data_IF_153131056734
#
_entry.id   IF_153131056734
#
_cell.length_a   1.000
_cell.length_b   1.000
_cell.length_c   1.000
_cell.angle_alpha   90.00
_cell.angle_beta   90.00
_cell.angle_gamma   90.00
#
_symmetry.space_group_name_H-M   'P 1'
#
loop_
_entity.id
_entity.type
_entity.pdbx_description
1 polymer ?
#
# COMPACT_ATOMS: atom_id res chain seq x y z
N UNK A 1 8.65 -15.44 85.94
CA UNK A 1 9.52 -15.56 84.52
C UNK A 1 8.48 -15.31 83.36
N UNK A 2 8.77 -14.15 82.75
CA UNK A 2 7.95 -14.06 81.77
C UNK A 2 8.43 -14.36 80.26
N UNK A 3 7.67 -15.04 79.39
CA UNK A 3 8.39 -15.20 77.98
C UNK A 3 6.90 -14.49 76.77
N UNK A 4 6.89 -13.31 76.73
CA UNK A 4 6.56 -12.70 75.75
C UNK A 4 5.73 -12.98 74.28
N UNK A 5 4.75 -12.77 73.69
CA UNK A 5 4.95 -12.26 72.29
C UNK A 5 4.53 -13.24 71.11
N UNK A 6 3.75 -13.21 70.48
CA UNK A 6 3.53 -11.85 69.39
C UNK A 6 1.66 -11.56 69.04
N UNK A 7 1.51 -10.68 69.12
CA UNK A 7 -0.09 -10.18 68.57
C UNK A 7 -0.10 -9.60 66.97
N UNK A 8 -0.63 -10.59 66.37
CA UNK A 8 -0.34 -10.30 64.69
C UNK A 8 -1.21 -9.32 64.62
N UNK A 9 -0.98 -7.65 64.81
CA UNK A 9 -2.32 -6.57 64.58
C UNK A 9 -2.40 -7.13 63.15
N UNK A 10 -3.36 -7.49 62.52
CA UNK A 10 -3.88 -7.31 61.08
C UNK A 10 -4.28 -5.42 60.87
N UNK A 11 -3.28 -4.59 60.51
CA UNK A 11 -3.39 -3.48 59.99
C UNK A 11 -4.45 -3.16 58.81
N UNK A 12 -5.52 -2.95 58.73
CA UNK A 12 -6.47 -2.62 57.94
C UNK A 12 -5.72 -1.34 57.13
N UNK A 13 -4.75 -1.67 56.18
CA UNK A 13 -4.82 -0.43 55.40
C UNK A 13 -6.14 -0.61 54.77
N UNK A 14 -6.44 0.73 54.50
CA UNK A 14 -7.70 0.79 53.10
C UNK A 14 -6.88 0.93 51.99
N UNK A 15 -7.21 -0.36 51.20
CA UNK A 15 -7.13 -0.42 49.74
C UNK A 15 -7.64 1.04 49.65
N UNK A 16 -6.83 2.16 49.39
CA UNK A 16 -6.95 3.50 48.22
C UNK A 16 -7.00 3.20 46.84
N UNK A 17 -8.00 2.38 46.56
CA UNK A 17 -8.44 2.65 45.07
C UNK A 17 -7.98 3.76 44.46
N UNK A 18 -6.61 4.19 44.57
CA UNK A 18 -6.04 5.45 43.42
C UNK A 18 -7.40 5.51 42.19
N UNK A 19 -7.51 6.64 42.17
CA UNK A 19 -8.63 6.78 40.69
C UNK A 19 -7.39 7.08 39.89
N UNK A 20 -7.28 6.82 38.80
CA UNK A 20 -6.75 6.40 37.71
C UNK A 20 -6.55 8.38 37.83
N UNK A 21 -5.17 8.61 37.36
CA UNK A 21 -4.58 9.95 37.19
C UNK A 21 -5.14 10.62 35.89
N UNK A 22 -5.74 11.86 36.15
CA UNK A 22 -6.62 12.06 34.39
C UNK A 22 -5.69 12.28 33.52
N UNK A 23 -3.96 12.25 33.57
CA UNK A 23 -3.14 11.81 32.87
C UNK A 23 -3.42 10.44 32.12
N UNK A 24 -3.28 9.67 33.39
CA UNK A 24 -3.38 7.80 32.69
C UNK A 24 -4.24 8.13 32.55
N UNK A 25 -5.50 8.20 32.44
CA UNK A 25 -7.00 8.25 32.02
C UNK A 25 -7.19 8.61 30.29
N UNK A 26 -6.08 9.34 30.48
CA UNK A 26 -6.10 10.33 28.67
C UNK A 26 -4.91 9.76 27.71
N UNK A 27 -3.90 8.93 28.60
CA UNK A 27 -3.03 8.24 27.99
C UNK A 27 -4.03 6.60 28.06
N UNK A 28 -5.05 5.91 28.68
CA UNK A 28 -5.50 4.97 28.34
C UNK A 28 -6.57 5.36 27.18
N UNK A 29 -7.45 6.29 26.97
CA UNK A 29 -8.20 6.83 26.31
C UNK A 29 -7.04 6.55 24.49
N UNK A 30 -6.02 7.63 24.74
CA UNK A 30 -5.50 7.55 23.61
C UNK A 30 -4.51 6.31 22.83
N UNK A 31 -4.87 5.53 24.02
CA UNK A 31 -4.06 3.83 23.52
C UNK A 31 -5.06 2.58 23.49
N UNK A 32 -6.17 2.91 24.08
CA UNK A 32 -7.20 2.24 23.49
C UNK A 32 -8.54 2.14 22.27
N UNK A 33 -8.68 3.63 21.90
CA UNK A 33 -9.54 3.79 21.02
C UNK A 33 -8.49 4.48 19.90
N UNK A 34 -8.38 3.62 18.60
CA UNK A 34 -7.78 3.77 17.87
C UNK A 34 -8.56 3.42 16.61
N UNK A 35 -8.23 4.59 15.42
CA UNK A 35 -9.11 4.23 13.89
C UNK A 35 -8.54 3.91 12.94
N UNK A 36 -8.00 3.12 12.80
CA UNK A 36 -6.90 2.58 11.90
C UNK A 36 -5.19 2.51 13.08
N UNK A 37 -4.69 3.47 12.57
CA UNK A 37 -3.31 3.42 13.40
C UNK A 37 -3.11 4.62 14.30
N UNK A 38 -4.27 5.58 13.86
CA UNK A 38 -4.38 7.05 14.84
C UNK A 38 -5.20 6.61 15.45
N UNK A 39 -4.57 7.58 17.55
CA UNK A 39 -5.26 7.53 18.31
C UNK A 39 -6.51 8.96 18.14
N UNK A 40 -7.98 7.86 18.11
CA UNK A 40 -8.98 8.68 18.75
C UNK A 40 -8.83 9.86 18.77
N UNK A 41 -8.40 10.51 20.11
CA UNK A 41 -8.35 12.25 20.19
C UNK A 41 -7.03 12.93 19.01
N UNK A 42 -6.22 11.90 18.79
CA UNK A 42 -5.58 12.76 17.31
C UNK A 42 -5.98 12.85 16.28
N UNK A 43 -7.03 11.65 16.01
CA UNK A 43 -8.15 11.58 15.01
C UNK A 43 -9.38 13.02 14.89
N UNK A 44 -9.80 12.72 16.16
CA UNK A 44 -10.96 14.24 16.20
C UNK A 44 -10.02 15.42 16.13
N UNK A 45 -8.86 15.76 16.45
CA UNK A 45 -8.29 17.04 16.30
C UNK A 45 -8.06 17.50 15.15
N UNK A 46 -6.90 16.27 14.19
CA UNK A 46 -7.17 16.39 13.26
C UNK A 46 -8.47 16.95 12.20
N UNK A 47 -9.43 16.31 12.18
CA UNK A 47 -11.08 16.19 11.59
C UNK A 47 -11.31 17.89 12.12
N UNK A 48 -11.07 17.98 13.46
CA UNK A 48 -11.46 19.69 13.78
C UNK A 48 -10.40 20.84 12.95
N UNK A 49 -9.33 20.63 13.18
CA UNK A 49 -8.44 21.57 12.05
C UNK A 49 -8.53 21.36 10.87
N UNK A 50 -8.65 20.56 10.35
CA UNK A 50 -9.46 20.12 8.84
C UNK A 50 -10.52 21.32 8.37
N UNK A 51 -11.47 21.17 9.45
CA UNK A 51 -13.05 21.50 9.14
C UNK A 51 -12.57 23.09 9.84
N UNK A 52 -11.75 23.43 10.33
CA UNK A 52 -11.75 25.04 10.72
C UNK A 52 -10.89 25.59 9.17
N UNK A 53 -9.59 24.88 8.77
CA UNK A 53 -9.32 25.83 7.46
C UNK A 53 -10.07 25.75 6.60
N UNK A 54 -11.05 24.40 6.55
CA UNK A 54 -12.21 24.44 5.30
C UNK A 54 -13.08 25.73 5.16
N UNK A 55 -13.27 26.40 7.17
CA UNK A 55 -14.37 27.24 7.17
C UNK A 55 -14.05 28.82 6.81
N UNK A 56 -12.20 28.95 7.10
CA UNK A 56 -11.23 29.97 6.60
C UNK A 56 -11.49 29.67 5.38
N UNK A 57 -11.75 29.57 4.21
CA UNK A 57 -11.90 29.12 2.82
C UNK A 57 -10.44 29.17 2.63
N UNK A 58 -9.22 27.99 2.94
CA UNK A 58 -8.11 27.98 2.58
C UNK A 58 -7.27 26.58 3.70
N UNK A 59 -7.52 25.70 2.76
CA UNK A 59 -6.45 24.37 3.27
C UNK A 59 -5.08 24.74 2.22
N UNK A 60 -3.89 24.96 3.20
CA UNK A 60 -2.73 24.78 2.53
C UNK A 60 -2.31 24.13 2.10
N UNK A 61 -1.52 24.12 1.24
CA UNK A 61 -1.30 22.62 0.18
C UNK A 61 -0.04 21.64 0.70
N UNK A 62 0.75 22.50 1.73
CA UNK A 62 1.84 22.08 2.25
C UNK A 62 2.48 20.90 2.66
N UNK A 63 3.08 20.40 2.63
CA UNK A 63 3.11 18.51 3.09
C UNK A 63 2.75 18.06 4.25
N UNK A 64 3.05 18.77 5.25
CA UNK A 64 2.63 18.95 6.84
C UNK A 64 1.57 18.88 6.80
N UNK A 65 0.25 19.70 6.39
CA UNK A 65 -1.30 19.98 6.25
C UNK A 65 -1.91 18.85 5.42
N UNK A 66 -1.03 18.36 4.16
CA UNK A 66 -1.71 17.48 3.01
C UNK A 66 -1.60 16.32 3.90
N UNK A 67 -0.80 15.82 4.54
CA UNK A 67 -0.46 14.47 4.91
C UNK A 67 -1.34 14.13 6.04
N UNK A 68 -1.79 14.89 7.30
CA UNK A 68 -2.68 14.32 7.63
C UNK A 68 -3.86 14.62 7.19
N UNK A 69 -4.16 15.37 6.31
CA UNK A 69 -5.35 15.51 5.93
C UNK A 69 -5.57 14.43 4.75
N UNK A 70 -4.83 13.96 4.58
CA UNK A 70 -4.96 12.22 3.65
C UNK A 70 -5.02 11.35 4.45
N UNK A 71 -4.11 11.33 5.34
CA UNK A 71 -4.40 10.47 6.76
C UNK A 71 -5.41 10.29 7.37
N UNK A 72 -6.67 11.42 7.49
CA UNK A 72 -7.92 11.41 8.24
C UNK A 72 -8.70 11.19 7.09
N UNK A 73 -8.75 11.30 6.08
CA UNK A 73 -9.55 10.57 5.11
C UNK A 73 -9.33 9.37 4.91
N UNK A 74 -8.27 8.82 4.84
CA UNK A 74 -7.80 7.77 4.34
C UNK A 74 -8.41 6.63 5.59
N UNK A 75 -7.91 7.20 6.64
CA UNK A 75 -7.85 6.15 7.79
C UNK A 75 -9.78 6.73 7.64
N UNK A 76 -10.12 7.27 8.17
CA UNK A 76 -12.14 7.19 8.22
C UNK A 76 -12.66 6.38 7.20
N UNK A 77 -12.30 6.59 5.77
CA UNK A 77 -13.00 5.98 4.75
C UNK A 77 -12.65 4.35 4.75
N UNK A 78 -11.36 4.16 5.48
CA UNK A 78 -10.88 2.97 5.90
C UNK A 78 -11.12 1.96 6.42
N UNK A 79 -11.78 2.77 7.79
CA UNK A 79 -12.35 2.19 8.91
C UNK A 79 -13.62 1.98 8.52
N UNK A 80 -14.18 2.81 7.87
CA UNK A 80 -15.86 3.01 7.66
C UNK A 80 -15.82 1.10 6.93
N UNK A 81 -14.59 1.44 5.80
CA UNK A 81 -14.77 -0.13 5.18
C UNK A 81 -15.29 -1.50 5.48
N UNK A 82 -13.63 -1.40 6.67
CA UNK A 82 -13.80 -2.90 7.25
C UNK A 82 -14.69 -2.81 8.78
N UNK A 83 -15.75 -1.95 9.25
CA UNK A 83 -16.87 -1.93 9.71
C UNK A 83 -17.97 -2.61 8.93
N UNK A 84 -18.04 -3.14 7.98
CA UNK A 84 -19.03 -3.54 7.30
C UNK A 84 -19.56 -4.97 6.86
N UNK A 85 -20.03 -5.52 7.47
CA UNK A 85 -20.43 -6.91 7.33
C UNK A 85 -20.41 -8.07 7.08
N UNK A 86 -20.67 -7.63 5.49
CA UNK A 86 -20.52 -8.52 4.22
C UNK A 86 -19.06 -8.58 3.46
N UNK A 87 -18.89 -7.12 3.18
CA UNK A 87 -17.96 -6.52 2.37
C UNK A 87 -16.37 -6.48 2.85
N UNK A 88 -16.73 -6.82 4.69
CA UNK A 88 -15.75 -5.96 5.38
C UNK A 88 -14.31 -7.58 5.51
N UNK A 89 -14.74 -8.36 5.19
CA UNK A 89 -14.20 -9.59 4.56
C UNK A 89 -13.34 -9.88 3.08
N UNK A 90 -14.13 -9.28 2.20
CA UNK A 90 -13.32 -9.41 0.95
C UNK A 90 -12.82 -8.15 0.87
N UNK A 91 -11.62 -7.01 1.83
CA UNK A 91 -10.79 -6.29 1.24
C UNK A 91 -11.82 -4.80 1.58
N UNK A 92 -12.70 -4.84 1.53
CA UNK A 92 -13.50 -3.57 2.11
C UNK A 92 -12.60 -2.32 2.05
N UNK A 93 -11.74 -2.44 3.07
CA UNK A 93 -10.86 -1.18 3.71
C UNK A 93 -10.15 -0.55 2.41
N UNK A 94 -9.73 -1.41 1.76
CA UNK A 94 -9.62 -0.51 0.49
C UNK A 94 -10.36 0.26 -0.70
N UNK A 95 -11.24 -0.39 -0.97
CA UNK A 95 -11.94 -0.13 -1.78
C UNK A 95 -12.80 0.79 -1.49
N UNK A 96 -13.36 0.96 0.23
CA UNK A 96 -13.79 1.95 0.64
C UNK A 96 -12.81 3.53 1.18
N UNK A 97 -11.58 2.78 1.06
CA UNK A 97 -10.77 4.17 0.84
C UNK A 97 -10.32 5.01 -0.19
N UNK A 98 -10.65 3.94 -1.26
CA UNK A 98 -10.41 4.68 -2.65
C UNK A 98 -11.77 5.47 -3.46
N UNK A 99 -12.57 4.47 -3.54
CA UNK A 99 -13.88 5.26 -3.91
C UNK A 99 -14.85 6.00 -2.79
N UNK A 100 -14.62 6.07 -1.82
CA UNK A 100 -15.67 7.16 -1.01
C UNK A 100 -14.87 8.33 -1.64
N UNK A 101 -13.69 8.78 -1.37
CA UNK A 101 -13.30 10.09 -1.60
C UNK A 101 -13.97 10.64 -3.30
N UNK A 102 -13.67 9.83 -4.28
CA UNK A 102 -13.93 9.93 -5.51
C UNK A 102 -15.23 9.84 -5.63
N UNK A 103 -16.27 9.45 -4.98
CA UNK A 103 -17.85 9.54 -4.85
C UNK A 103 -17.94 11.27 -4.05
N UNK A 104 -17.51 10.82 -2.92
CA UNK A 104 -17.65 12.80 -2.39
C UNK A 104 -17.41 13.72 -3.09
N UNK A 105 -16.07 13.90 -3.79
CA UNK A 105 -15.78 14.48 -5.06
C UNK A 105 -16.73 14.70 -5.90
N UNK A 106 -17.20 13.63 -6.64
CA UNK A 106 -18.81 13.58 -7.81
C UNK A 106 -20.19 14.35 -7.51
N UNK A 107 -20.62 13.73 -5.87
CA UNK A 107 -21.66 14.45 -5.25
C UNK A 107 -21.43 15.83 -4.43
N UNK A 108 -20.41 16.34 -4.92
CA UNK A 108 -20.05 17.97 -4.57
C UNK A 108 -20.07 17.64 -2.97
N UNK A 109 -20.12 16.91 -2.21
CA UNK A 109 -19.79 16.92 -0.57
C UNK A 109 -18.78 17.20 -0.47
N UNK A 110 -17.74 16.98 -0.62
CA UNK A 110 -16.27 17.23 -0.53
C UNK A 110 -16.38 18.91 -0.55
N UNK A 111 -15.51 20.08 0.06
CA UNK A 111 -15.17 21.05 0.37
C UNK A 111 -14.13 21.45 -1.31
N UNK A 112 -14.61 22.38 -1.69
CA UNK A 112 -13.83 22.44 -3.07
C UNK A 112 -12.08 22.71 -3.11
N UNK A 113 -12.23 23.11 -1.72
CA UNK A 113 -10.65 23.38 -1.39
C UNK A 113 -9.74 22.91 -1.22
N UNK A 114 -10.37 21.67 -0.17
CA UNK A 114 -10.11 20.45 -0.34
C UNK A 114 -9.24 19.55 -1.32
N UNK A 115 -10.25 19.32 -2.65
CA UNK A 115 -10.02 19.27 -3.70
C UNK A 115 -9.18 19.57 -4.50
N UNK A 116 -8.80 21.12 -4.87
CA UNK A 116 -8.21 21.75 -4.79
C UNK A 116 -6.68 21.75 -4.58
N UNK A 117 -6.27 21.97 -3.16
CA UNK A 117 -5.30 21.54 -2.32
C UNK A 117 -4.49 20.58 -2.36
N UNK A 118 -5.45 19.49 -2.55
CA UNK A 118 -4.88 18.09 -2.65
C UNK A 118 -4.35 17.61 -4.15
N UNK A 119 -5.31 18.29 -5.23
CA UNK A 119 -4.89 18.36 -6.47
C UNK A 119 -3.63 19.15 -6.76
N UNK A 120 -3.43 20.38 -6.73
CA UNK A 120 -2.17 21.43 -6.55
C UNK A 120 -0.55 20.21 -5.64
N UNK A 121 -1.47 19.86 -4.59
CA UNK A 121 -0.08 18.88 -3.92
C UNK A 121 0.27 17.65 -4.42
N UNK A 122 -0.76 16.90 -5.10
CA UNK A 122 -0.03 15.63 -6.05
C UNK A 122 0.64 16.27 -7.58
N UNK A 123 0.18 17.14 -7.83
CA UNK A 123 0.42 18.14 -8.95
C UNK A 123 2.31 18.78 -9.04
N UNK A 124 2.32 19.41 -7.64
CA UNK A 124 3.37 20.54 -7.44
C UNK A 124 4.43 19.32 -6.83
N UNK A 125 4.24 18.42 -5.71
CA UNK A 125 5.41 17.48 -5.12
C UNK A 125 6.16 16.93 -5.71
N UNK A 126 4.92 15.76 -6.95
CA UNK A 126 5.35 14.87 -7.74
C UNK A 126 5.48 13.58 -6.58
N UNK A 127 4.86 13.48 -5.09
CA UNK A 127 4.60 12.85 -3.97
C UNK A 127 4.82 11.68 -4.66
N UNK A 128 3.67 11.09 -5.59
CA UNK A 128 3.06 10.09 -6.15
C UNK A 128 4.49 8.95 -7.06
N UNK A 129 5.27 9.61 -7.62
CA UNK A 129 6.92 9.17 -8.34
C UNK A 129 7.37 8.88 -6.74
N UNK A 130 7.73 9.55 -6.00
CA UNK A 130 8.48 8.95 -4.31
C UNK A 130 7.94 8.12 -3.95
N UNK A 131 6.31 7.91 -3.75
CA UNK A 131 5.72 6.97 -3.37
C UNK A 131 6.40 5.41 -4.30
N UNK A 132 5.59 5.41 -5.45
CA UNK A 132 5.93 4.54 -6.43
C UNK A 132 7.72 4.07 -6.43
N UNK A 133 8.85 4.79 -6.15
CA UNK A 133 10.13 4.52 -6.08
C UNK A 133 10.30 3.96 -4.69
N UNK A 134 9.85 4.27 -3.64
CA UNK A 134 9.96 3.85 -2.35
C UNK A 134 9.37 2.28 -2.20
N UNK A 135 8.07 1.71 -3.08
CA UNK A 135 7.32 0.44 -3.24
C UNK A 135 8.44 -0.19 -4.34
N UNK A 136 8.75 0.47 -5.11
CA UNK A 136 9.42 -0.72 -6.07
C UNK A 136 11.06 -1.44 -5.90
N UNK A 137 11.41 -0.30 -5.17
CA UNK A 137 12.73 -1.02 -4.11
C UNK A 137 12.45 -1.39 -2.88
N UNK A 138 11.50 -1.19 -2.28
CA UNK A 138 10.86 -1.76 -1.10
C UNK A 138 10.63 -3.39 -1.67
N UNK A 139 9.82 -3.52 -2.51
CA UNK A 139 9.06 -5.05 -2.93
C UNK A 139 10.71 -5.58 -3.35
N UNK A 140 11.17 -5.08 -4.30
CA UNK A 140 12.54 -5.85 -4.71
C UNK A 140 13.52 -6.07 -4.20
N UNK A 141 14.15 -5.08 -2.85
CA UNK A 141 15.13 -5.63 -1.75
C UNK A 141 14.36 -6.10 -0.83
N UNK A 142 13.06 -6.09 -0.70
CA UNK A 142 12.44 -7.45 0.64
C UNK A 142 12.55 -8.91 0.26
N UNK A 143 12.75 -9.05 -0.86
CA UNK A 143 12.50 -10.36 -1.46
C UNK A 143 14.16 -11.44 -1.31
N UNK A 144 13.92 -11.98 -0.92
CA UNK A 144 15.32 -13.28 -0.70
C UNK A 144 15.78 -13.83 -2.05
N UNK A 145 16.99 -13.40 -2.46
CA UNK A 145 17.54 -13.77 -3.37
C UNK A 145 17.47 -14.85 -4.00
N UNK A 146 17.83 -15.92 -3.06
CA UNK A 146 16.97 -17.63 -3.69
C UNK A 146 16.06 -17.98 -3.93
N UNK A 147 15.23 -17.05 -3.59
CA UNK A 147 13.74 -16.92 -3.68
C UNK A 147 13.65 -15.95 -4.94
N UNK A 148 14.26 -14.98 -4.94
CA UNK A 148 14.22 -14.70 -6.43
C UNK A 148 14.69 -15.35 -7.40
N UNK A 149 15.76 -16.37 -7.27
CA UNK A 149 16.59 -16.49 -8.42
C UNK A 149 15.42 -18.13 -8.54
N UNK A 150 15.26 -18.52 -7.68
CA UNK A 150 14.61 -20.04 -8.00
C UNK A 150 12.98 -20.20 -8.07
N UNK A 151 12.49 -18.75 -7.27
CA UNK A 151 10.93 -18.32 -8.04
C UNK A 151 10.89 -17.53 -9.04
N UNK A 152 12.10 -17.13 -9.70
CA UNK A 152 11.41 -16.53 -11.19
C UNK A 152 11.31 -17.80 -12.13
N UNK A 153 12.09 -19.12 -12.59
CA UNK A 153 11.61 -19.81 -12.98
C UNK A 153 10.06 -20.51 -12.33
N UNK A 154 9.72 -20.58 -11.31
CA UNK A 154 8.54 -21.63 -10.91
C UNK A 154 7.39 -20.63 -10.75
N UNK A 155 7.34 -19.70 -10.80
CA UNK A 155 6.41 -18.36 -10.00
C UNK A 155 5.67 -17.56 -11.72
N UNK A 156 7.28 -17.31 -12.09
CA UNK A 156 6.61 -16.54 -13.44
C UNK A 156 6.56 -17.27 -14.60
N UNK A 157 6.51 -18.91 -14.59
CA UNK A 157 5.57 -19.55 -15.71
C UNK A 157 4.60 -19.96 -15.43
N UNK A 158 4.01 -20.36 -14.15
CA UNK A 158 2.46 -19.93 -13.91
C UNK A 158 1.79 -18.25 -14.14
N UNK A 159 2.58 -17.48 -13.74
CA UNK A 159 2.25 -15.93 -13.90
C UNK A 159 2.34 -15.47 -15.22
N UNK A 160 3.12 -16.15 -16.13
CA UNK A 160 3.33 -15.83 -17.22
C UNK A 160 1.80 -16.50 -18.29
N UNK A 161 1.54 -17.82 -17.57
CA UNK A 161 0.62 -18.23 -18.54
C UNK A 161 -0.73 -17.87 -18.22
N UNK A 162 -1.06 -17.11 -16.87
CA UNK A 162 -2.01 -16.38 -16.27
C UNK A 162 -2.46 -14.99 -17.27
N UNK A 163 -1.01 -14.49 -17.50
CA UNK A 163 -1.09 -13.21 -18.02
C UNK A 163 -1.55 -13.99 -19.86
N UNK A 164 -1.08 -14.81 -20.38
CA UNK A 164 -1.26 -14.52 -21.65
C UNK A 164 -3.27 -15.31 -22.11
N UNK A 165 -3.26 -16.29 -20.77
CA UNK A 165 -5.04 -16.88 -20.99
C UNK A 165 -5.71 -15.51 -20.58
N UNK A 166 -5.44 -14.81 -19.45
CA UNK A 166 -6.16 -13.60 -19.24
C UNK A 166 -6.14 -12.31 -20.55
N UNK A 167 -5.38 -12.32 -21.53
CA UNK A 167 -4.95 -11.75 -22.53
C UNK A 167 -5.92 -12.23 -23.84
N UNK A 168 -5.73 -13.59 -23.90
CA UNK A 168 -6.54 -14.31 -24.63
C UNK A 168 -8.19 -14.23 -24.59
N UNK A 169 -8.30 -14.21 -23.16
CA UNK A 169 -9.66 -14.34 -22.81
C UNK A 169 -10.62 -13.02 -22.48
N UNK A 170 -9.48 -11.94 -22.16
CA UNK A 170 -9.78 -10.53 -22.88
C UNK A 170 -10.12 -10.18 -23.99
N UNK A 171 -9.26 -10.28 -25.15
CA UNK A 171 -9.44 -10.10 -26.04
C UNK A 171 -10.57 -10.81 -26.99
N UNK A 172 -10.82 -12.40 -26.84
CA UNK A 172 -12.32 -12.25 -27.45
C UNK A 172 -12.87 -12.22 -26.83
N UNK A 173 -13.21 -11.95 -25.75
CA UNK A 173 -14.40 -11.29 -25.39
C UNK A 173 -14.84 -9.76 -25.78
N UNK A 174 -13.87 -8.62 -25.55
CA UNK A 174 -13.64 -7.47 -26.09
C UNK A 174 -13.97 -7.51 -27.91
N UNK A 175 -13.56 -8.68 -29.04
CA UNK A 175 -13.90 -8.57 -30.12
C UNK A 175 -14.96 -9.35 -30.23
N UNK A 176 -16.12 -9.88 -29.35
CA UNK A 176 -16.73 -10.71 -29.75
C UNK A 176 -17.89 -9.21 -29.25
N UNK A 177 -17.84 -8.58 -28.56
CA UNK A 177 -18.48 -6.99 -28.48
C UNK A 177 -18.13 -5.96 -29.57
N UNK A 178 -17.43 -6.48 -30.71
CA UNK A 178 -17.21 -4.80 -31.69
C UNK A 178 -16.35 -4.15 -31.56
N UNK A 179 -15.31 -4.56 -30.17
CA UNK A 179 -14.35 -3.03 -29.51
C UNK A 179 -13.11 -3.55 -30.62
N UNK A 180 -12.60 -2.54 -31.12
CA UNK A 180 -11.25 -2.73 -32.10
C UNK A 180 -10.20 -3.57 -30.74
N UNK A 181 -9.15 -3.96 -31.84
CA UNK A 181 -8.51 -5.12 -31.14
C UNK A 181 -7.07 -4.06 -30.36
N UNK A 182 -6.94 -2.89 -31.13
CA UNK A 182 -5.96 -2.03 -30.53
C UNK A 182 -6.35 -1.60 -29.44
N UNK A 183 -7.54 -0.83 -29.17
CA UNK A 183 -8.48 -0.21 -27.96
C UNK A 183 -8.19 -1.41 -26.76
N UNK A 184 -9.02 -2.67 -26.89
CA UNK A 184 -9.00 -3.61 -26.08
C UNK A 184 -7.87 -4.10 -25.38
N UNK A 185 -6.63 -3.95 -26.49
CA UNK A 185 -5.28 -4.44 -25.99
C UNK A 185 -4.38 -3.59 -24.98
N UNK A 186 -4.35 -1.71 -25.31
CA UNK A 186 -3.93 -1.22 -25.21
C UNK A 186 -4.60 -0.36 -23.77
N UNK A 187 -5.87 -0.26 -23.90
CA UNK A 187 -6.57 0.43 -23.18
C UNK A 187 -7.74 -0.49 -22.23
N UNK A 188 -7.82 -1.29 -22.01
CA UNK A 188 -8.72 -2.41 -20.82
C UNK A 188 -7.43 -3.45 -20.78
N UNK A 189 -6.94 -4.50 -21.90
CA UNK A 189 -5.97 -5.69 -21.19
C UNK A 189 -4.95 -5.00 -20.13
N UNK A 190 -3.86 -4.40 -21.11
CA UNK A 190 -2.55 -3.62 -20.60
C UNK A 190 -2.84 -3.37 -19.43
N UNK A 191 -3.43 -1.94 -18.85
CA UNK A 191 -3.75 -1.37 -18.14
C UNK A 191 -4.27 -2.37 -16.65
N UNK A 192 -5.23 -3.64 -16.87
CA UNK A 192 -5.59 -4.18 -15.67
C UNK A 192 -5.08 -5.07 -15.29
N UNK A 193 -4.08 -5.63 -16.27
CA UNK A 193 -2.45 -6.16 -15.85
C UNK A 193 -1.66 -5.69 -15.51
N UNK A 194 -1.35 -4.37 -15.65
CA UNK A 194 -0.66 -3.50 -15.20
C UNK A 194 -0.67 -3.90 -13.12
N UNK A 195 0.55 -3.27 -12.71
CA UNK A 195 0.64 -3.23 -11.03
C UNK A 195 -0.19 -2.16 -10.63
N UNK A 196 -1.41 -2.27 -11.00
CA UNK A 196 -2.88 -1.45 -10.12
C UNK A 196 -2.62 0.54 -10.71
N UNK A 197 -3.35 0.97 -10.16
CA UNK A 197 -2.79 2.52 -10.20
C UNK A 197 -1.30 3.15 -10.27
N UNK A 198 -0.62 2.84 -9.01
CA UNK A 198 0.50 3.67 -8.77
C UNK A 198 1.40 2.65 -9.62
N UNK A 199 1.78 1.75 -9.74
CA UNK A 199 2.79 0.60 -9.92
C UNK A 199 2.77 0.79 -11.90
N UNK A 200 1.55 0.06 -11.94
CA UNK A 200 1.36 0.13 -13.68
C UNK A 200 0.50 1.52 -14.13
N UNK A 201 -0.88 2.29 -13.64
CA UNK A 201 -1.70 2.76 -14.42
C UNK A 201 -1.05 3.94 -15.26
N UNK A 202 0.03 4.93 -13.94
CA UNK A 202 0.59 6.27 -14.54
C UNK A 202 1.89 5.74 -14.80
N UNK A 203 2.91 4.74 -14.75
CA UNK A 203 3.77 4.88 -15.11
C UNK A 203 3.75 4.55 -16.77
N UNK A 204 2.55 3.73 -17.19
CA UNK A 204 1.48 3.23 -18.55
C UNK A 204 1.59 4.83 -19.09
N UNK A 205 0.37 5.42 -18.41
CA UNK A 205 -0.23 6.65 -19.32
C UNK A 205 0.66 7.69 -19.81
N UNK A 206 2.01 7.82 -18.57
CA UNK A 206 3.37 8.23 -19.16
C UNK A 206 3.61 7.87 -20.32
N UNK A 207 3.82 6.61 -20.71
CA UNK A 207 4.61 5.84 -22.00
C UNK A 207 3.26 6.42 -23.04
N UNK A 208 2.03 6.18 -22.82
CA UNK A 208 1.00 5.99 -23.72
C UNK A 208 1.29 7.74 -24.59
N UNK A 209 1.57 8.52 -23.12
CA UNK A 209 1.42 10.17 -23.55
C UNK A 209 2.78 10.75 -24.53
N UNK A 210 3.88 9.64 -23.95
CA UNK A 210 5.47 10.43 -24.76
C UNK A 210 4.89 9.23 -26.27
N UNK A 211 4.35 8.25 -26.64
CA UNK A 211 4.40 7.68 -27.93
C UNK A 211 2.90 7.72 -28.55
N UNK A 212 2.38 8.18 -28.59
CA UNK A 212 0.37 8.40 -28.69
C UNK A 212 0.45 10.06 -29.18
N UNK A 213 1.46 10.66 -28.59
CA UNK A 213 1.34 12.36 -28.44
C UNK A 213 0.30 12.94 -27.59
N UNK A 214 -0.29 12.15 -26.40
CA UNK A 214 -1.38 12.82 -25.74
C UNK A 214 -1.03 13.30 -24.47
N UNK A 215 -1.70 14.29 -24.43
CA UNK A 215 -1.93 14.48 -22.72
C UNK A 215 -2.06 13.32 -21.67
N UNK A 216 -1.10 13.30 -20.77
CA UNK A 216 -0.95 12.25 -19.63
C UNK A 216 -2.13 12.40 -18.98
N UNK A 217 -2.71 13.37 -18.98
CA UNK A 217 -4.16 13.48 -17.61
C UNK A 217 -5.04 12.45 -18.73
N UNK A 218 -5.20 12.72 -19.79
CA UNK A 218 -5.93 12.14 -20.47
C UNK A 218 -6.12 10.73 -20.89
N UNK A 219 -4.78 10.44 -20.87
CA UNK A 219 -4.08 9.00 -20.68
C UNK A 219 -4.60 7.95 -19.72
N UNK A 220 -3.84 8.82 -18.20
CA UNK A 220 -4.46 8.49 -17.53
C UNK A 220 -5.77 8.12 -17.37
N UNK A 221 -7.03 9.49 -17.59
CA UNK A 221 -8.18 9.13 -17.58
C UNK A 221 -8.82 8.00 -17.88
N UNK A 222 -8.47 8.05 -19.36
CA UNK A 222 -8.74 6.68 -19.93
C UNK A 222 -8.76 5.54 -19.42
N UNK A 223 -7.62 5.51 -18.88
CA UNK A 223 -6.90 3.55 -18.56
C UNK A 223 -7.68 3.50 -16.57
N UNK A 224 -7.70 4.70 -16.18
CA UNK A 224 -7.74 4.94 -14.16
C UNK A 224 -9.19 4.03 -14.24
N UNK A 225 -10.47 4.52 -14.91
CA UNK A 225 -11.27 3.45 -14.41
C UNK A 225 -11.44 1.56 -14.93
N UNK A 226 -10.54 1.29 -15.65
CA UNK A 226 -10.66 -0.07 -16.56
C UNK A 226 -9.69 -0.50 -15.32
N UNK A 227 -8.41 -0.30 -14.90
CA UNK A 227 -7.65 -0.20 -13.72
C UNK A 227 -8.16 -0.82 -12.86
N UNK A 228 -9.27 -0.03 -11.86
CA UNK A 228 -9.96 0.00 -10.94
C UNK A 228 -11.15 -1.22 -10.87
N UNK A 229 -11.67 -1.08 -11.88
CA UNK A 229 -12.69 -2.11 -12.37
C UNK A 229 -12.42 -3.54 -12.09
N UNK A 230 -10.97 -3.64 -12.85
CA UNK A 230 -10.42 -4.92 -12.87
C UNK A 230 -9.74 -5.10 -11.27
N UNK A 231 -9.02 -4.25 -10.59
CA UNK A 231 -8.56 -4.60 -9.60
C UNK A 231 -9.72 -4.86 -8.27
N UNK A 232 -11.11 -4.20 -8.77
CA UNK A 232 -12.28 -4.57 -7.83
C UNK A 232 -12.83 -5.89 -8.09
N UNK A 233 -12.98 -5.84 -9.16
CA UNK A 233 -12.94 -7.79 -9.71
C UNK A 233 -12.15 -9.18 -9.16
N UNK A 234 -10.63 -8.36 -8.81
CA UNK A 234 -9.80 -9.44 -8.61
C UNK A 234 -9.70 -9.49 -7.23
N UNK A 235 -10.29 -8.59 -6.10
CA UNK A 235 -10.58 -8.48 -4.80
C UNK A 235 -11.71 -9.64 -5.12
N UNK A 236 -12.76 -9.11 -5.31
CA UNK A 236 -13.76 -10.17 -4.93
C UNK A 236 -13.33 -11.45 -5.30
N UNK A 237 -12.82 -11.94 -6.90
CA UNK A 237 -12.72 -13.56 -7.02
C UNK A 237 -11.44 -13.59 -5.76
N UNK A 238 -10.72 -12.99 -5.76
CA UNK A 238 -9.68 -13.52 -4.23
C UNK A 238 -10.45 -14.13 -3.26
N UNK A 239 -11.60 -13.18 -2.41
CA UNK A 239 -12.25 -13.71 -1.66
C UNK A 239 -13.17 -14.93 -2.16
N UNK A 240 -13.79 -14.90 -2.94
CA UNK A 240 -14.54 -16.09 -3.32
C UNK A 240 -13.55 -17.30 -3.27
N UNK A 241 -12.29 -17.24 -4.18
CA UNK A 241 -10.88 -18.23 -3.98
C UNK A 241 -10.51 -18.92 -2.80
N UNK A 242 -10.98 -18.00 -1.73
CA UNK A 242 -10.53 -18.34 0.26
C UNK A 242 -11.54 -19.04 0.56
N UNK A 243 -12.72 -18.32 0.12
CA UNK A 243 -13.74 -19.24 1.05
C UNK A 243 -13.94 -20.65 -0.06
N UNK A 244 -13.40 -20.68 -1.14
CA UNK A 244 -13.72 -21.76 -1.96
C UNK A 244 -12.48 -22.66 -1.72
N UNK A 245 -11.57 -22.71 -1.08
CA UNK A 245 -10.46 -23.09 -0.72
C UNK A 245 -10.41 -23.38 0.79
N UNK A 246 -11.24 -23.23 1.81
CA UNK A 246 -11.64 -23.26 2.81
C UNK A 246 -12.91 -24.58 2.79
N UNK A 247 -13.89 -24.42 1.85
CA UNK A 247 -14.48 -25.55 1.29
C UNK A 247 -14.07 -26.83 1.31
N UNK A 248 -12.66 -26.76 0.16
CA UNK A 248 -12.40 -27.76 -0.43
C UNK A 248 -10.87 -28.09 -0.27
N UNK A 249 -10.44 -28.01 0.99
CA UNK A 249 -8.70 -27.99 1.50
C UNK A 249 -7.96 -28.97 0.46
N UNK A 250 -8.78 -29.53 -0.36
CA UNK A 250 -7.67 -30.22 -1.39
C UNK A 250 -6.90 -29.42 -2.28
N UNK A 251 -7.65 -27.91 -2.65
CA UNK A 251 -7.30 -27.47 -3.79
C UNK A 251 -6.71 -25.39 -2.92
N UNK A 252 -6.52 -25.72 -1.76
CA UNK A 252 -5.51 -24.39 -0.76
C UNK A 252 -3.95 -25.05 -0.47
N UNK A 253 -3.24 -24.06 -0.28
CA UNK A 253 -1.96 -24.24 0.57
C UNK A 253 -1.94 -23.85 1.82
N UNK A 254 -3.26 -22.98 2.11
CA UNK A 254 -3.46 -22.62 3.26
C UNK A 254 -2.48 -21.24 3.93
N UNK A 255 -2.27 -20.79 2.48
CA UNK A 255 -1.39 -19.45 2.04
C UNK A 255 0.17 -19.70 1.99
N UNK A 256 0.44 -20.73 1.91
CA UNK A 256 1.99 -21.52 0.95
C UNK A 256 1.93 -21.78 -0.31
N UNK A 257 2.19 -20.91 -1.32
CA UNK A 257 2.46 -21.40 -2.57
C UNK A 257 3.39 -22.38 -3.05
N UNK A 258 4.20 -22.73 -1.99
CA UNK A 258 5.28 -24.10 -2.69
C UNK A 258 4.75 -25.43 -1.91
N UNK A 259 4.33 -26.46 -2.65
CA UNK A 259 4.31 -27.20 -1.67
C UNK A 259 5.83 -28.32 -1.80
N UNK A 260 5.94 -28.56 -0.44
CA UNK A 260 6.98 -28.86 0.52
C UNK A 260 7.94 -28.01 0.91
N UNK A 261 7.66 -27.42 2.06
CA UNK A 261 8.55 -26.64 2.88
C UNK A 261 9.16 -27.66 4.74
N UNK A 262 8.19 -28.52 4.77
CA UNK A 262 8.47 -29.70 5.63
C UNK A 262 9.77 -30.36 5.52
N UNK A 263 10.75 -30.30 4.63
CA UNK A 263 12.57 -30.48 4.51
C UNK A 263 12.91 -29.18 4.25
N UNK A 264 12.65 -28.43 4.40
CA UNK A 264 13.89 -27.18 4.48
C UNK A 264 13.89 -26.28 5.28
N UNK A 265 13.29 -26.66 6.69
CA UNK A 265 13.61 -25.75 7.83
C UNK A 265 14.47 -25.95 8.67
N UNK A 266 15.52 -25.96 7.91
CA UNK A 266 17.39 -26.59 8.77
C UNK A 266 17.84 -25.49 8.31
N UNK A 267 18.42 -24.25 7.91
CA UNK A 267 19.16 -23.46 7.45
C UNK A 267 19.00 -22.21 6.25
N UNK A 268 17.61 -21.60 6.50
CA UNK A 268 17.55 -20.60 6.43
C UNK A 268 16.23 -20.13 6.86
N UNK A 269 16.22 -19.86 7.94
CA UNK A 269 15.37 -18.33 8.86
C UNK A 269 16.02 -17.42 8.28
N UNK A 270 14.87 -16.72 7.90
CA UNK A 270 14.86 -15.53 7.54
C UNK A 270 15.46 -14.87 9.20
N UNK A 271 16.24 -13.97 9.08
CA UNK A 271 16.65 -13.61 10.19
C UNK A 271 15.27 -12.53 10.48
N UNK A 272 14.30 -13.17 11.48
CA UNK A 272 13.68 -12.59 11.87
C UNK A 272 13.43 -11.12 11.85
N UNK A 273 12.76 -9.98 11.65
CA UNK A 273 13.25 -8.49 11.85
C UNK A 273 13.83 -8.67 12.75
N UNK A 274 14.33 -8.04 12.91
CA UNK A 274 15.12 -7.26 14.13
C UNK A 274 14.53 -6.03 14.39
N UNK A 275 13.35 -5.98 15.69
CA UNK A 275 12.77 -4.79 15.42
C UNK A 275 13.97 -3.71 15.79
N UNK A 276 14.83 -3.44 15.67
CA UNK A 276 16.11 -2.52 15.37
C UNK A 276 16.19 -2.41 14.00
N UNK A 277 15.17 -1.85 12.84
CA UNK A 277 15.26 -1.37 11.90
C UNK A 277 15.97 0.10 12.46
N UNK A 278 17.20 0.87 12.38
CA UNK A 278 17.31 1.80 13.00
C UNK A 278 16.83 2.55 11.81
N UNK A 279 16.82 3.97 12.61
CA UNK A 279 15.97 4.65 11.59
C UNK A 279 17.22 5.47 10.54
N UNK A 280 18.30 5.16 10.65
CA UNK A 280 19.48 5.44 9.85
C UNK A 280 19.45 4.57 8.80
N UNK A 281 19.20 2.91 9.16
CA UNK A 281 18.68 2.41 7.78
C UNK A 281 17.62 2.19 6.65
N UNK A 282 16.37 3.06 7.40
CA UNK A 282 15.45 3.23 7.03
C UNK A 282 15.11 4.60 5.50
N UNK A 283 16.31 5.35 6.39
CA UNK A 283 16.23 6.80 5.30
C UNK A 283 17.36 6.07 4.60
N UNK A 284 18.83 5.59 4.41
CA UNK A 284 19.04 4.95 3.68
C UNK A 284 18.66 3.86 2.66
N UNK A 285 17.65 3.44 2.61
CA UNK A 285 16.46 2.82 1.62
C UNK A 285 15.96 3.21 1.21
N UNK A 286 15.12 5.09 1.73
CA UNK A 286 14.51 5.95 1.20
C UNK A 286 15.45 6.58 -0.01
N UNK A 287 16.64 6.88 0.42
CA UNK A 287 17.75 7.62 -0.31
C UNK A 287 18.11 6.57 -1.58
N UNK A 288 18.47 5.10 -1.46
CA UNK A 288 18.88 4.22 -2.56
C UNK A 288 17.29 4.30 -3.73
N UNK A 289 16.25 4.50 -3.07
CA UNK A 289 15.33 4.83 -4.27
C UNK A 289 15.24 5.77 -5.06
N UNK A 290 15.30 7.07 -4.20
CA UNK A 290 15.36 8.45 -5.14
C UNK A 290 17.06 8.31 -6.04
N UNK A 291 17.62 7.98 -5.06
CA UNK A 291 19.37 7.60 -6.43
C UNK A 291 18.87 6.85 -7.53
N UNK A 292 18.28 5.59 -7.30
CA UNK A 292 17.96 4.76 -8.41
C UNK A 292 16.73 5.42 -9.46
N UNK A 293 15.54 6.01 -9.05
CA UNK A 293 14.92 6.85 -9.83
C UNK A 293 16.08 7.68 -9.94
N UNK A 294 16.92 8.30 -10.04
CA UNK A 294 17.42 9.71 -10.80
C UNK A 294 18.10 9.17 -11.64
N UNK A 295 18.65 7.25 -11.60
CA UNK A 295 19.13 6.68 -13.04
C UNK A 295 18.38 6.03 -13.61
N UNK A 296 17.43 5.87 -13.56
CA UNK A 296 16.12 5.35 -14.21
C UNK A 296 15.61 7.23 -14.95
N UNK A 297 15.59 8.12 -14.72
CA UNK A 297 15.86 9.14 -15.43
C UNK A 297 16.81 9.33 -16.29
N UNK A 298 18.05 9.18 -16.20
CA UNK A 298 19.32 9.17 -16.97
C UNK A 298 19.22 8.58 -18.06
N UNK A 299 18.66 7.06 -17.48
CA UNK A 299 18.13 5.79 -18.36
C UNK A 299 16.74 6.81 -19.72
N UNK A 300 16.56 7.05 -18.80
CA UNK A 300 14.95 7.90 -20.10
C UNK A 300 15.26 8.54 -21.17
N UNK A 301 16.52 9.73 -20.72
CA UNK A 301 16.96 10.33 -21.28
C UNK A 301 17.91 9.67 -22.70
N UNK A 302 18.52 8.46 -22.49
CA UNK A 302 19.22 8.32 -23.66
C UNK A 302 18.55 7.04 -23.95
N UNK A 303 17.21 6.29 -23.26
CA UNK A 303 16.61 4.88 -24.25
C UNK A 303 15.15 5.23 -24.40
N UNK A 304 14.84 6.23 -24.07
CA UNK A 304 13.11 6.86 -24.47
C UNK A 304 12.28 6.10 -23.26
N UNK A 305 12.54 4.65 -22.45
CA UNK A 305 11.71 4.19 -21.52
C UNK A 305 11.43 4.88 -20.37
N UNK A 306 10.40 5.09 -19.81
CA UNK A 306 9.87 5.65 -18.38
C UNK A 306 10.90 5.80 -17.22
N UNK A 307 11.17 6.72 -16.68
CA UNK A 307 12.02 7.02 -15.42
C UNK A 307 11.59 5.80 -14.69
N UNK A 308 10.33 5.23 -13.92
CA UNK A 308 10.18 4.17 -13.23
C UNK A 308 10.20 2.55 -13.57
N UNK A 309 10.40 2.67 -14.92
CA UNK A 309 10.63 1.40 -15.97
C UNK A 309 12.13 0.95 -15.59
N UNK A 310 12.86 1.96 -16.19
CA UNK A 310 14.39 1.95 -15.85
C UNK A 310 14.81 1.65 -14.41
N UNK A 311 14.43 2.15 -13.88
CA UNK A 311 14.57 2.11 -12.40
C UNK A 311 14.38 0.51 -11.40
N UNK A 312 12.60 -0.04 -12.01
CA UNK A 312 12.79 -1.55 -11.72
C UNK A 312 14.25 -2.22 -12.46
N UNK A 313 14.55 -2.40 -13.63
CA UNK A 313 16.02 -2.47 -14.27
C UNK A 313 16.87 -2.43 -13.51
N UNK A 314 17.22 -1.30 -12.71
CA UNK A 314 17.95 -1.29 -12.73
C UNK A 314 18.19 -1.73 -10.91
N UNK A 315 17.12 -1.63 -10.40
CA UNK A 315 17.07 -2.33 -9.08
C UNK A 315 16.99 -3.46 -8.83
N UNK A 316 16.75 -4.19 -10.05
CA UNK A 316 17.06 -5.80 -10.01
C UNK A 316 18.42 -6.38 -10.14
N UNK A 317 19.06 -5.54 -11.03
CA UNK A 317 20.65 -5.03 -11.37
C UNK A 317 21.25 -5.24 -10.46
N UNK A 318 21.26 -4.32 -9.45
CA UNK A 318 21.76 -3.83 -8.25
C UNK A 318 21.75 -4.88 -6.98
N UNK A 319 20.73 -5.81 -7.04
CA UNK A 319 20.33 -6.86 -6.52
C UNK A 319 21.05 -8.41 -6.66
N UNK A 320 20.84 -8.32 -8.09
CA UNK A 320 21.74 -9.62 -8.82
C UNK A 320 23.28 -9.26 -8.33
N UNK A 321 23.89 -8.30 -8.38
CA UNK A 321 24.97 -7.84 -8.20
C UNK A 321 25.79 -7.98 -7.08
N UNK A 322 24.80 -8.07 -5.92
CA UNK A 322 25.20 -8.04 -4.70
C UNK A 322 25.64 -6.26 -4.28
N UNK A 323 25.27 -5.34 -4.78
CA UNK A 323 25.67 -3.84 -4.77
C UNK A 323 24.74 -3.08 -3.65
N UNK A 324 23.87 -3.63 -2.72
CA UNK A 324 23.54 -3.27 -1.74
C UNK A 324 24.08 -4.11 -0.82
N UNK A 325 24.40 -3.54 0.41
CA UNK A 325 24.80 -4.33 2.03
C UNK A 325 23.82 -4.96 2.62
N UNK A 326 23.83 -5.69 2.97
CA UNK A 326 22.80 -6.08 4.06
C UNK A 326 21.67 -5.34 5.37
N UNK A 327 22.56 -4.35 5.50
CA UNK A 327 21.87 -3.32 6.21
C UNK A 327 21.02 -2.44 5.30
N UNK A 328 21.24 -1.95 4.25
CA UNK A 328 20.77 -1.01 3.13
C UNK A 328 19.63 -2.19 2.67
N UNK A 329 19.74 -3.09 2.57
CA UNK A 329 18.38 -4.16 2.09
C UNK A 329 17.58 -4.32 3.55
N UNK A 330 17.74 -4.41 4.77
CA UNK A 330 16.87 -4.42 5.73
C UNK A 330 16.60 -2.60 5.58
N UNK A 331 16.62 -1.79 5.59
CA UNK A 331 16.34 -0.15 5.80
C UNK A 331 15.19 -0.26 4.79
N UNK A 332 15.58 -0.78 3.79
CA UNK A 332 14.51 -0.80 2.51
C UNK A 332 12.97 -1.75 2.28
N UNK A 333 13.30 -2.62 3.50
CA UNK A 333 11.98 -3.81 3.82
C UNK A 333 10.95 -2.91 4.43
N UNK A 334 10.47 -2.23 4.37
CA UNK A 334 9.13 -0.90 5.18
C UNK A 334 8.19 -1.88 4.16
#
# INVERSE_FOLDING_TARGET
MSTTDDSFSVTHDPIEIQRPSLKERWWHIMDTWKIGIIPLPLFVLAGALIAIDCLGGKLPSDIVVMVATLAFFGFACGEFGKRLPIVGKLGAAAICATFIPSALVYYGLLPDVVVESTTKFYKSTNILYLYICCIIVGSIMSMNRTVLIQGFLRIFFPMLCGEVVGMLVGMGVGLALGLEPFQIFFFIILPIMAGGVGEGAIPLSIGYATLLHMDQGVALGRVLPMVMLGGLTAIIISGCLNQLGKRFPHLTGEGQLMPNRANADATVSQPAFSGKADVTTIASGALLAVLLYMLGMLGHKLIGLPAPVGMLFMAVLVKLCNGASPRLLEGSQV
#
